data_IF_619288741708
#
_entry.id   IF_619288741708
#
_cell.length_a   1.000
_cell.length_b   1.000
_cell.length_c   1.000
_cell.angle_alpha   90.00
_cell.angle_beta   90.00
_cell.angle_gamma   90.00
#
_symmetry.space_group_name_H-M   'P 1'
#
loop_
_entity.id
_entity.type
_entity.pdbx_description
1 polymer ?
#
# COMPACT_ATOMS: atom_id res chain seq x y z
N UNK A 1 -30.84 -5.27 7.42
CA UNK A 1 -29.97 -4.02 7.47
C UNK A 1 -28.60 -4.31 6.71
N UNK A 2 -28.36 -3.94 5.50
CA UNK A 2 -26.67 -4.46 5.05
C UNK A 2 -26.09 -3.16 5.95
N UNK A 3 -25.33 -3.75 6.65
CA UNK A 3 -23.91 -3.35 7.80
C UNK A 3 -22.81 -2.48 6.58
N UNK A 4 -22.85 -1.02 6.46
CA UNK A 4 -22.22 -0.50 6.74
C UNK A 4 -20.49 -0.67 5.90
N UNK A 5 -20.02 -0.68 5.06
CA UNK A 5 -18.76 -0.09 4.78
C UNK A 5 -18.37 -1.24 4.26
N UNK A 6 -17.39 -1.44 3.22
CA UNK A 6 -16.08 -2.69 3.25
C UNK A 6 -16.25 -3.77 4.43
N UNK A 7 -15.99 -4.73 3.51
CA UNK A 7 -15.90 -5.89 4.92
C UNK A 7 -14.52 -6.41 4.94
N UNK A 8 -13.89 -7.07 6.48
CA UNK A 8 -12.71 -7.29 7.01
C UNK A 8 -12.24 -8.04 5.71
N UNK A 9 -12.97 -9.10 4.91
CA UNK A 9 -12.05 -9.95 3.80
C UNK A 9 -11.59 -8.79 2.75
N UNK A 10 -12.93 -7.96 2.26
CA UNK A 10 -12.76 -7.11 1.35
C UNK A 10 -11.39 -5.85 1.49
N UNK A 11 -11.19 -5.36 3.25
CA UNK A 11 -9.69 -4.26 2.73
C UNK A 11 -8.72 -5.36 3.41
N UNK A 12 -8.76 -6.50 3.84
CA UNK A 12 -7.80 -7.47 3.26
C UNK A 12 -7.13 -8.04 2.18
N UNK A 13 -8.22 -8.29 1.33
CA UNK A 13 -7.75 -8.51 -0.19
C UNK A 13 -7.39 -6.88 -0.94
N UNK A 14 -8.11 -5.83 -0.14
CA UNK A 14 -7.62 -4.68 -0.94
C UNK A 14 -6.11 -4.83 -0.33
N UNK A 15 -5.87 -4.74 0.70
CA UNK A 15 -4.32 -4.41 1.10
C UNK A 15 -3.07 -5.73 0.39
N UNK A 16 -3.41 -6.39 -0.04
CA UNK A 16 -2.90 -7.54 -1.06
C UNK A 16 -2.83 -7.16 -2.09
N UNK A 17 -3.87 -6.45 -2.54
CA UNK A 17 -4.01 -5.50 -4.25
C UNK A 17 -3.41 -4.43 -4.25
N UNK A 18 -3.04 -3.27 -3.37
CA UNK A 18 -1.99 -2.45 -3.36
C UNK A 18 -0.84 -2.81 -3.06
N UNK A 19 -0.45 -3.98 -1.88
CA UNK A 19 0.86 -4.59 -2.09
C UNK A 19 1.62 -5.19 -3.47
N UNK A 20 0.63 -5.93 -4.21
CA UNK A 20 0.84 -6.32 -5.72
C UNK A 20 1.22 -5.03 -6.38
N UNK A 21 0.50 -4.13 -6.37
CA UNK A 21 0.66 -2.96 -7.52
C UNK A 21 2.39 -2.06 -6.97
N UNK A 22 2.33 -1.97 -5.40
CA UNK A 22 3.50 -1.48 -5.41
C UNK A 22 4.65 -2.21 -5.73
N UNK A 23 4.64 -3.90 -6.11
CA UNK A 23 5.64 -4.56 -6.60
C UNK A 23 5.87 -4.42 -7.74
N UNK A 24 4.46 -4.21 -8.69
CA UNK A 24 4.75 -4.31 -10.01
C UNK A 24 5.30 -2.81 -10.54
N UNK A 25 4.91 -1.30 -9.61
CA UNK A 25 5.24 -0.35 -9.84
C UNK A 25 7.07 -0.19 -9.90
N UNK A 26 7.54 -1.11 -8.78
CA UNK A 26 8.90 -1.08 -8.51
C UNK A 26 9.91 -1.53 -9.70
N UNK A 27 8.82 -3.00 -9.81
CA UNK A 27 9.50 -3.65 -11.06
C UNK A 27 9.70 -3.30 -12.16
N UNK A 28 8.44 -2.36 -13.00
CA UNK A 28 8.24 -1.16 -13.70
C UNK A 28 9.45 -0.22 -13.84
N UNK A 29 9.70 0.52 -12.78
CA UNK A 29 10.97 1.75 -12.39
C UNK A 29 12.16 1.08 -12.46
N UNK A 30 12.50 -0.27 -12.07
CA UNK A 30 13.49 -0.84 -12.04
C UNK A 30 13.73 -0.90 -13.61
N UNK A 31 12.93 -1.55 -14.29
CA UNK A 31 13.53 -1.55 -15.74
C UNK A 31 13.09 -0.29 -16.39
N UNK A 32 12.74 0.32 -16.39
CA UNK A 32 12.57 2.08 -16.94
C UNK A 32 14.29 2.40 -16.50
N UNK A 33 14.65 2.05 -15.77
CA UNK A 33 15.92 2.46 -14.87
C UNK A 33 17.28 1.87 -15.40
N UNK A 34 16.86 0.94 -15.80
CA UNK A 34 17.94 -0.29 -16.05
C UNK A 34 17.76 0.24 -18.07
N UNK A 35 16.74 0.35 -18.48
CA UNK A 35 16.68 0.95 -20.32
C UNK A 35 17.22 2.21 -20.25
N UNK A 36 17.50 2.87 -19.04
CA UNK A 36 17.79 4.52 -18.80
C UNK A 36 19.27 4.61 -19.04
N UNK A 37 20.14 3.67 -18.22
CA UNK A 37 21.28 3.55 -18.07
C UNK A 37 22.36 3.35 -19.64
N UNK A 38 22.31 2.77 -20.09
CA UNK A 38 23.20 3.04 -21.39
C UNK A 38 23.05 4.30 -22.08
N UNK A 39 22.14 4.97 -22.04
CA UNK A 39 22.10 6.13 -22.12
C UNK A 39 22.74 7.21 -21.85
N UNK A 40 23.05 7.08 -20.54
CA UNK A 40 23.81 8.10 -19.33
C UNK A 40 25.02 8.03 -20.43
N UNK A 41 26.17 7.00 -21.03
CA UNK A 41 27.18 6.30 -21.76
C UNK A 41 27.41 7.77 -23.33
N UNK A 42 26.54 7.41 -23.70
CA UNK A 42 26.02 8.48 -25.06
C UNK A 42 25.92 10.21 -24.45
N UNK A 43 25.55 10.56 -23.39
CA UNK A 43 25.38 12.08 -23.51
C UNK A 43 26.40 12.41 -22.80
N UNK A 44 27.50 13.18 -23.20
CA UNK A 44 28.56 13.94 -22.81
C UNK A 44 28.11 15.58 -22.42
N UNK A 45 28.93 15.99 -21.54
CA UNK A 45 28.54 17.90 -21.25
C UNK A 45 27.38 17.61 -20.59
N UNK A 46 26.79 19.09 -21.02
CA UNK A 46 25.31 19.83 -20.65
C UNK A 46 23.97 18.38 -20.44
N UNK A 47 24.30 17.48 -21.46
CA UNK A 47 23.11 16.87 -21.24
C UNK A 47 23.15 15.37 -20.24
N UNK A 48 24.61 15.40 -20.49
CA UNK A 48 24.58 14.10 -18.86
C UNK A 48 24.18 15.11 -17.66
N UNK A 49 24.70 16.24 -17.24
CA UNK A 49 24.04 16.96 -15.74
C UNK A 49 22.07 17.48 -15.68
N UNK A 50 21.70 17.45 -16.74
CA UNK A 50 20.29 17.86 -17.23
C UNK A 50 19.92 15.89 -17.12
N UNK A 51 20.64 14.87 -17.43
CA UNK A 51 20.13 13.42 -17.37
C UNK A 51 20.29 13.16 -15.74
N UNK A 52 21.25 13.18 -14.98
CA UNK A 52 21.34 13.18 -13.60
C UNK A 52 20.55 13.62 -12.91
N UNK A 53 20.37 14.95 -12.98
CA UNK A 53 19.06 15.30 -12.44
C UNK A 53 17.22 14.76 -12.59
N UNK A 54 17.84 14.52 -14.17
CA UNK A 54 16.20 13.72 -14.10
C UNK A 54 15.85 12.46 -13.26
N UNK A 55 17.24 11.62 -13.21
CA UNK A 55 17.75 10.79 -12.59
C UNK A 55 17.82 10.38 -10.80
N UNK A 56 17.73 11.87 -10.34
CA UNK A 56 18.09 11.63 -9.16
C UNK A 56 16.28 11.98 -8.80
N UNK A 57 15.39 12.90 -9.61
CA UNK A 57 14.30 13.20 -9.96
C UNK A 57 13.20 11.80 -9.67
N UNK A 58 13.82 11.00 -10.51
CA UNK A 58 12.89 9.89 -10.70
C UNK A 58 13.14 8.86 -9.54
N UNK A 59 14.46 8.69 -8.89
CA UNK A 59 14.76 7.86 -7.58
C UNK A 59 13.97 8.43 -6.76
N UNK A 60 13.68 9.52 -6.05
CA UNK A 60 12.82 10.37 -5.94
C UNK A 60 11.58 10.34 -5.90
N UNK A 61 10.94 10.44 -6.66
CA UNK A 61 9.41 10.08 -6.99
C UNK A 61 8.84 8.81 -6.92
N UNK A 62 10.10 8.00 -7.74
CA UNK A 62 9.54 6.15 -7.38
C UNK A 62 9.69 5.83 -5.68
N UNK A 63 10.77 6.56 -4.87
CA UNK A 63 10.81 6.24 -3.42
C UNK A 63 9.50 7.13 -2.98
N UNK A 64 9.10 7.82 -3.03
CA UNK A 64 7.88 8.28 -2.58
C UNK A 64 6.63 7.53 -2.96
N UNK A 65 6.35 7.17 -4.40
CA UNK A 65 4.84 6.22 -4.76
C UNK A 65 5.13 5.04 -4.43
N UNK A 66 6.62 4.44 -3.43
CA UNK A 66 6.97 2.78 -2.64
C UNK A 66 6.07 3.54 -1.43
N UNK A 67 6.56 4.41 -0.41
CA UNK A 67 6.51 5.03 0.88
C UNK A 67 5.07 4.98 0.84
N UNK A 68 4.17 5.82 -0.11
CA UNK A 68 2.48 5.99 -0.16
C UNK A 68 1.62 5.09 -0.26
N UNK A 69 2.25 4.21 -1.12
CA UNK A 69 2.03 2.43 -1.26
C UNK A 69 1.83 1.99 -0.17
N UNK A 70 3.37 1.59 0.58
CA UNK A 70 3.47 0.79 1.56
C UNK A 70 2.46 1.57 2.77
N UNK A 71 2.16 2.51 3.11
CA UNK A 71 1.45 3.16 4.32
C UNK A 71 -0.19 2.80 3.82
N UNK A 72 -0.49 3.22 2.67
CA UNK A 72 -1.71 2.47 2.26
C UNK A 72 -2.17 1.54 2.66
N UNK A 73 -1.72 0.32 2.52
CA UNK A 73 -1.27 -0.73 3.19
C UNK A 73 -1.38 -1.57 4.10
N UNK A 74 -0.34 -0.62 5.24
CA UNK A 74 -0.60 -0.71 6.36
C UNK A 74 -1.73 -0.54 6.99
N UNK A 75 -2.20 0.79 6.67
CA UNK A 75 -3.35 1.76 7.19
C UNK A 75 -4.48 0.80 6.64
N UNK A 76 -4.81 -0.05 5.72
CA UNK A 76 -6.34 -1.12 5.20
C UNK A 76 -5.76 -2.08 6.46
N UNK A 77 -4.34 -2.60 6.73
CA UNK A 77 -3.98 -3.64 7.89
C UNK A 77 -4.36 -3.47 9.15
N UNK A 78 -4.15 -2.35 9.28
CA UNK A 78 -4.87 -1.70 10.83
C UNK A 78 -6.17 -1.49 11.24
N UNK A 79 -6.52 -1.24 9.86
CA UNK A 79 -8.15 -0.74 9.73
C UNK A 79 -8.91 -2.15 9.83
N UNK A 80 -8.35 -3.61 9.21
CA UNK A 80 -9.11 -4.43 8.93
C UNK A 80 -8.79 -5.07 10.63
N UNK A 81 -8.04 -4.92 11.22
CA UNK A 81 -7.66 -5.19 12.45
C UNK A 81 -8.50 -4.60 13.82
N UNK A 82 -8.76 -3.81 13.31
CA UNK A 82 -9.59 -2.57 14.57
C UNK A 82 -11.15 -2.79 14.42
N UNK A 83 -11.43 -3.57 13.10
CA UNK A 83 -12.92 -3.57 12.80
C UNK A 83 -13.05 -5.37 13.38
N UNK A 84 -12.12 -6.41 12.75
CA UNK A 84 -12.25 -7.35 13.95
C UNK A 84 -12.13 -7.70 15.05
N UNK A 85 -11.46 -6.65 15.66
CA UNK A 85 -11.76 -6.78 17.55
C UNK A 85 -13.03 -5.85 17.76
N UNK A 86 -13.64 -4.71 16.86
CA UNK A 86 -14.34 -4.31 17.43
C UNK A 86 -15.48 -5.67 17.18
N UNK A 87 -15.67 -6.55 16.38
CA UNK A 87 -16.79 -7.18 16.03
C UNK A 87 -16.61 -8.25 16.99
N UNK A 88 -15.29 -8.66 17.61
CA UNK A 88 -15.07 -9.92 18.76
C UNK A 88 -15.98 -8.90 20.02
N UNK A 89 -15.40 -8.04 20.22
CA UNK A 89 -15.84 -7.44 21.50
C UNK A 89 -17.51 -7.07 21.70
N UNK A 90 -17.84 -6.56 20.66
CA UNK A 90 -19.71 -6.43 20.22
C UNK A 90 -20.11 -7.99 20.25
N UNK A 91 -19.70 -8.96 19.92
CA UNK A 91 -20.14 -10.30 20.08
C UNK A 91 -20.27 -10.96 21.36
N UNK A 92 -18.80 -10.77 22.58
CA UNK A 92 -18.83 -10.70 23.53
C UNK A 92 -19.94 -10.49 24.61
N UNK A 93 -19.92 -8.70 24.04
CA UNK A 93 -21.25 -7.81 25.18
C UNK A 93 -21.99 -8.65 25.20
N UNK A 94 -22.81 -8.85 24.04
CA UNK A 94 -24.09 -9.45 23.59
C UNK A 94 -24.12 -10.96 23.74
N UNK A 95 -23.18 -12.19 24.50
CA UNK A 95 -23.43 -13.43 24.96
C UNK A 95 -23.48 -12.78 26.40
N UNK A 96 -22.83 -12.12 27.60
CA UNK A 96 -22.93 -11.64 28.19
C UNK A 96 -24.10 -11.58 28.69
N UNK A 97 -24.75 -10.04 28.20
CA UNK A 97 -26.43 -9.86 28.42
C UNK A 97 -27.43 -10.61 27.90
N UNK A 98 -27.34 -11.58 27.00
CA UNK A 98 -27.92 -12.80 26.55
C UNK A 98 -28.15 -13.83 28.05
N UNK A 99 -26.97 -14.25 27.96
CA UNK A 99 -26.43 -15.18 29.66
C UNK A 99 -27.66 -14.88 31.05
N UNK A 100 -27.02 -13.20 31.19
CA UNK A 100 -27.35 -12.29 32.50
C UNK A 100 -29.22 -12.57 32.13
N UNK A 101 -29.89 -12.56 31.11
CA UNK A 101 -31.12 -12.24 30.75
C UNK A 101 -32.17 -13.91 30.74
N UNK A 102 -31.39 -14.39 30.15
CA UNK A 102 -31.74 -16.31 30.05
C UNK A 102 -31.76 -16.92 31.03
N UNK A 103 -30.98 -16.46 32.08
CA UNK A 103 -31.15 -17.43 33.32
C UNK A 103 -32.14 -16.69 34.46
#
# INVERSE_FOLDING_TARGET
>A
MSGYGITPEEMAKAAVDVDNVNEESQNSLKSLGSALQPLHDNWSGNAARAFATLMQRYNDDANKLHTALEAISQQLKESNAAYVRQEEESSSSLSNITSVLGG
#
